data_IF_408021647240
#
_entry.id   IF_408021647240
#
_cell.length_a   1.000
_cell.length_b   1.000
_cell.length_c   1.000
_cell.angle_alpha   90.00
_cell.angle_beta   90.00
_cell.angle_gamma   90.00
#
_symmetry.space_group_name_H-M   'P 1'
#
loop_
_entity.id
_entity.type
_entity.pdbx_description
1 polymer ?
#
# COMPACT_ATOMS: atom_id res chain seq x y z
N UNK A 1 0.38 -16.29 -3.66
CA UNK A 1 0.76 -14.80 -3.76
C UNK A 1 2.29 -14.89 -3.13
N UNK A 2 3.27 -14.58 -3.78
CA UNK A 2 4.94 -14.50 -3.61
C UNK A 2 5.11 -12.76 -3.25
N UNK A 3 5.56 -12.63 -2.13
CA UNK A 3 6.30 -11.42 -1.92
C UNK A 3 7.30 -11.50 -2.02
N UNK A 4 8.25 -11.23 -3.29
CA UNK A 4 9.68 -10.96 -3.76
C UNK A 4 10.60 -9.82 -3.39
N UNK A 5 10.74 -9.90 -2.39
CA UNK A 5 12.16 -8.41 -1.82
C UNK A 5 13.21 -8.98 -2.73
N UNK A 6 13.37 -8.21 -3.82
CA UNK A 6 14.68 -7.59 -4.50
C UNK A 6 15.59 -6.70 -3.48
N UNK A 7 16.90 -6.85 -3.39
CA UNK A 7 17.63 -6.28 -2.96
C UNK A 7 17.86 -6.13 -1.47
N UNK A 8 17.24 -7.19 -0.72
CA UNK A 8 17.96 -7.49 0.70
C UNK A 8 18.44 -8.71 1.19
N UNK A 9 19.30 -9.25 1.85
CA UNK A 9 20.02 -10.51 2.57
C UNK A 9 19.78 -9.75 4.00
N UNK A 10 19.80 -9.02 4.49
CA UNK A 10 19.72 -8.47 6.09
C UNK A 10 18.76 -9.24 6.74
N UNK A 11 18.83 -9.79 7.72
CA UNK A 11 17.90 -10.31 8.77
C UNK A 11 17.80 -8.76 9.72
N UNK A 12 16.62 -8.51 10.22
CA UNK A 12 16.72 -7.16 11.42
C UNK A 12 18.19 -7.83 12.28
N UNK A 13 19.29 -6.28 11.91
CA UNK A 13 20.22 -5.99 13.09
C UNK A 13 21.92 -6.42 11.76
N UNK A 14 21.51 -7.21 10.94
CA UNK A 14 23.04 -7.47 9.89
C UNK A 14 23.09 -5.77 8.26
N UNK A 15 24.19 -6.01 8.71
CA UNK A 15 24.05 -4.93 7.48
C UNK A 15 23.51 -5.11 5.84
N UNK A 16 23.03 -3.95 5.89
CA UNK A 16 22.23 -4.03 4.59
C UNK A 16 23.11 -4.48 3.45
N UNK A 17 23.33 -5.86 2.61
CA UNK A 17 23.57 -5.77 1.47
C UNK A 17 22.85 -5.62 0.29
N UNK A 18 23.05 -4.19 -0.48
CA UNK A 18 21.63 -3.88 -1.74
C UNK A 18 22.78 -4.79 -3.08
N UNK A 19 21.83 -5.76 -3.34
CA UNK A 19 21.86 -6.68 -4.49
C UNK A 19 21.39 -5.80 -6.05
N UNK A 20 22.05 -5.77 -7.13
CA UNK A 20 21.63 -5.45 -8.80
C UNK A 20 20.09 -6.36 -8.77
N UNK A 21 19.35 -5.40 -9.05
CA UNK A 21 18.17 -6.43 -10.17
C UNK A 21 18.45 -6.16 -12.11
N UNK A 22 18.78 -7.42 -12.26
CA UNK A 22 18.70 -7.77 -13.49
C UNK A 22 17.10 -7.84 -14.27
N UNK A 23 17.66 -7.28 -15.48
CA UNK A 23 15.75 -7.36 -15.96
C UNK A 23 16.40 -7.39 -17.39
N UNK A 24 15.56 -8.48 -18.09
CA UNK A 24 16.06 -8.76 -19.75
C UNK A 24 15.08 -8.61 -20.05
N UNK A 25 15.00 -7.65 -21.37
CA UNK A 25 14.21 -5.99 -22.46
C UNK A 25 14.33 -6.98 -23.67
N UNK A 26 14.83 -8.07 -24.29
CA UNK A 26 15.20 -8.49 -25.44
C UNK A 26 13.80 -8.63 -26.32
N UNK A 27 12.11 -8.35 -25.72
CA UNK A 27 11.16 -8.93 -26.58
C UNK A 27 10.34 -7.74 -27.12
N UNK A 28 11.03 -6.81 -27.88
CA UNK A 28 10.68 -5.56 -28.98
C UNK A 28 9.80 -5.91 -29.97
N UNK A 29 9.62 -7.03 -30.50
CA UNK A 29 9.04 -7.25 -31.68
C UNK A 29 9.67 -8.23 -32.45
N UNK A 30 10.77 -8.73 -32.62
CA UNK A 30 11.33 -9.68 -32.84
C UNK A 30 11.21 -11.03 -33.68
N UNK A 31 10.60 -11.86 -34.47
CA UNK A 31 10.12 -12.83 -34.97
C UNK A 31 10.79 -13.86 -34.51
N UNK A 32 11.66 -13.72 -34.36
CA UNK A 32 12.71 -15.10 -33.45
C UNK A 32 12.68 -14.54 -31.88
N UNK A 33 12.55 -15.64 -30.99
CA UNK A 33 13.11 -15.03 -29.37
C UNK A 33 13.97 -16.62 -29.11
N UNK A 34 14.83 -16.31 -28.24
CA UNK A 34 15.80 -17.58 -28.02
C UNK A 34 14.88 -17.77 -26.87
N UNK A 35 14.63 -19.51 -27.15
CA UNK A 35 13.84 -20.54 -26.09
C UNK A 35 14.77 -20.15 -24.53
N UNK A 36 13.69 -20.08 -23.94
CA UNK A 36 14.14 -19.98 -21.86
C UNK A 36 15.39 -20.99 -21.95
N UNK A 37 16.40 -21.36 -21.30
CA UNK A 37 17.26 -22.06 -21.04
C UNK A 37 17.06 -23.43 -21.01
N UNK A 38 17.45 -24.80 -21.94
CA UNK A 38 16.73 -25.38 -22.21
C UNK A 38 17.85 -26.70 -20.90
N UNK A 39 16.79 -27.54 -20.35
CA UNK A 39 17.13 -28.41 -19.03
C UNK A 39 18.01 -29.69 -20.01
N UNK A 40 19.05 -29.94 -19.65
CA UNK A 40 19.96 -31.23 -20.48
C UNK A 40 19.30 -32.28 -20.55
N UNK A 41 18.37 -32.50 -19.58
CA UNK A 41 17.16 -33.80 -19.66
C UNK A 41 15.75 -33.64 -20.35
N UNK A 42 15.57 -32.34 -20.60
CA UNK A 42 14.22 -32.02 -20.69
C UNK A 42 14.30 -30.53 -21.75
N UNK A 43 14.69 -30.80 -22.95
CA UNK A 43 15.29 -29.77 -24.02
C UNK A 43 14.23 -28.53 -24.77
N UNK A 44 12.87 -28.96 -24.36
CA UNK A 44 11.77 -28.44 -25.34
C UNK A 44 11.20 -27.84 -24.31
N UNK A 45 11.57 -27.84 -23.42
CA UNK A 45 10.45 -27.55 -21.34
C UNK A 45 11.57 -26.60 -20.81
N UNK A 46 10.71 -25.60 -20.78
CA UNK A 46 11.15 -24.26 -19.71
C UNK A 46 11.18 -25.38 -18.49
N UNK A 47 12.30 -24.47 -18.11
CA UNK A 47 12.97 -24.75 -16.50
C UNK A 47 11.79 -24.24 -15.96
N UNK A 48 11.18 -25.62 -14.73
CA UNK A 48 9.75 -25.73 -13.91
C UNK A 48 10.69 -26.61 -12.88
N UNK A 49 10.19 -26.02 -11.60
CA UNK A 49 9.63 -24.72 -11.13
C UNK A 49 10.89 -23.45 -11.61
N UNK A 50 10.09 -22.21 -11.55
CA UNK A 50 10.91 -21.37 -12.12
C UNK A 50 12.20 -21.07 -10.69
N UNK A 51 13.06 -20.65 -11.08
CA UNK A 51 14.08 -20.26 -10.26
C UNK A 51 13.99 -19.43 -9.01
N UNK A 52 14.39 -19.43 -8.36
CA UNK A 52 13.90 -18.84 -6.84
C UNK A 52 14.66 -17.21 -7.33
N UNK A 53 15.65 -16.76 -8.11
CA UNK A 53 15.98 -15.84 -8.22
C UNK A 53 15.55 -14.80 -9.78
N UNK A 54 14.60 -15.75 -10.30
CA UNK A 54 13.74 -15.03 -11.17
C UNK A 54 12.42 -14.47 -10.80
N UNK A 55 11.88 -13.51 -10.51
CA UNK A 55 10.46 -13.25 -9.74
C UNK A 55 9.54 -13.09 -10.78
N UNK A 56 9.74 -12.36 -12.11
CA UNK A 56 8.15 -12.46 -13.20
C UNK A 56 9.32 -12.69 -14.45
N UNK A 57 8.76 -13.49 -15.38
CA UNK A 57 8.73 -13.66 -16.43
C UNK A 57 7.64 -13.56 -17.05
N UNK A 58 7.58 -13.41 -18.96
CA UNK A 58 6.37 -13.71 -19.87
C UNK A 58 7.01 -13.92 -21.30
N UNK A 59 6.38 -14.31 -22.22
CA UNK A 59 6.66 -14.61 -23.37
C UNK A 59 5.74 -13.76 -24.24
N UNK A 60 5.99 -12.31 -24.15
CA UNK A 60 5.24 -11.41 -24.44
C UNK A 60 6.14 -10.44 -25.09
N UNK A 61 5.51 -9.44 -26.11
CA UNK A 61 6.35 -8.39 -27.18
C UNK A 61 5.64 -7.05 -26.09
N UNK A 62 6.72 -6.73 -25.77
CA UNK A 62 6.61 -5.01 -24.63
C UNK A 62 7.68 -4.30 -24.54
N UNK A 63 7.58 -3.16 -23.72
CA UNK A 63 9.11 -2.92 -23.49
C UNK A 63 8.82 -2.15 -22.18
N UNK A 64 10.41 -1.62 -21.58
CA UNK A 64 10.27 -1.26 -20.05
C UNK A 64 10.19 0.06 -20.49
N UNK A 65 9.60 0.62 -19.38
CA UNK A 65 9.63 2.01 -18.67
C UNK A 65 10.31 2.39 -17.34
N UNK A 66 11.27 3.21 -17.07
CA UNK A 66 11.40 3.51 -16.35
C UNK A 66 11.02 4.68 -15.95
N UNK A 67 10.83 5.63 -14.73
CA UNK A 67 10.77 6.23 -13.94
C UNK A 67 11.03 7.30 -12.37
N UNK A 68 11.79 8.06 -12.66
CA UNK A 68 12.85 8.12 -11.37
C UNK A 68 12.22 9.70 -11.07
N UNK A 69 12.11 9.36 -9.35
CA UNK A 69 11.99 10.80 -8.54
C UNK A 69 13.29 10.90 -7.53
N UNK A 70 13.44 12.08 -6.70
CA UNK A 70 14.19 12.01 -5.72
C UNK A 70 14.03 10.66 -4.69
N UNK A 71 12.69 10.18 -5.07
CA UNK A 71 12.52 9.42 -3.50
C UNK A 71 12.43 7.83 -4.28
N UNK A 72 12.58 7.55 -5.41
CA UNK A 72 12.47 6.09 -6.11
C UNK A 72 12.39 6.27 -7.69
N UNK A 73 13.11 4.81 -7.96
CA UNK A 73 13.04 4.33 -9.20
C UNK A 73 12.08 3.64 -9.74
N UNK A 74 10.98 4.01 -10.25
CA UNK A 74 10.00 2.81 -10.45
C UNK A 74 10.16 1.90 -12.19
N UNK A 75 9.94 1.01 -12.24
CA UNK A 75 9.85 -0.11 -13.43
C UNK A 75 8.66 -0.50 -13.47
N UNK A 76 8.94 -0.56 -14.97
CA UNK A 76 6.94 -1.15 -15.27
C UNK A 76 7.39 -1.50 -16.86
N UNK A 77 7.17 -2.96 -16.95
CA UNK A 77 6.64 -3.81 -18.24
C UNK A 77 5.38 -3.43 -18.59
N UNK A 78 5.37 -2.72 -20.18
CA UNK A 78 3.83 -2.57 -20.39
C UNK A 78 4.22 -3.05 -21.71
N UNK A 79 2.95 -3.45 -21.90
CA UNK A 79 2.24 -4.98 -22.82
C UNK A 79 2.33 -4.04 -24.66
N UNK A 80 2.79 -4.48 -25.27
CA UNK A 80 2.10 -3.79 -26.76
C UNK A 80 0.92 -4.29 -27.02
N UNK A 81 0.68 -5.28 -26.96
CA UNK A 81 -0.84 -6.17 -27.04
C UNK A 81 -2.31 -4.99 -26.88
N UNK A 82 -2.03 -4.38 -25.52
CA UNK A 82 -2.82 -3.63 -24.75
C UNK A 82 -2.74 -2.36 -24.35
N UNK A 83 -1.42 -1.91 -24.49
CA UNK A 83 -0.80 -0.66 -23.66
C UNK A 83 -0.42 -0.95 -22.06
N UNK A 84 -0.94 -1.74 -21.84
CA UNK A 84 -1.22 -1.75 -19.84
C UNK A 84 0.25 -2.18 -19.38
N UNK A 85 -0.05 -2.11 -17.84
CA UNK A 85 1.06 -1.97 -17.20
C UNK A 85 0.98 -3.28 -16.79
N UNK A 86 1.95 -4.94 -17.03
CA UNK A 86 1.83 -6.13 -16.86
C UNK A 86 2.54 -6.46 -15.53
N UNK A 87 3.87 -5.56 -15.02
CA UNK A 87 4.89 -5.92 -14.17
C UNK A 87 5.19 -4.53 -13.62
N UNK A 88 5.61 -4.37 -12.41
CA UNK A 88 5.95 -3.03 -11.80
C UNK A 88 6.59 -3.34 -10.30
N UNK A 89 7.66 -2.80 -10.12
CA UNK A 89 8.63 -2.80 -8.95
C UNK A 89 9.93 -0.95 -9.09
N UNK A 90 8.88 -1.28 -7.82
CA UNK A 90 9.67 0.46 -7.02
C UNK A 90 11.06 0.36 -6.32
N UNK A 91 12.26 0.71 -6.55
CA UNK A 91 13.55 0.85 -5.96
C UNK A 91 13.45 1.94 -5.04
N UNK A 92 13.07 2.60 -4.24
CA UNK A 92 13.52 3.40 -2.92
C UNK A 92 15.07 4.12 -3.07
N UNK A 93 15.16 5.03 -3.24
CA UNK A 93 16.73 6.22 -2.82
C UNK A 93 17.13 4.99 -1.40
N UNK A 94 16.10 4.95 -0.61
CA UNK A 94 17.19 4.19 0.90
C UNK A 94 17.80 2.54 0.30
N UNK A 95 17.14 2.25 -0.97
CA UNK A 95 17.73 0.97 -1.31
C UNK A 95 16.24 -0.25 -1.31
N UNK A 96 15.57 0.76 -0.77
CA UNK A 96 14.16 -0.62 -0.16
C UNK A 96 13.78 -0.50 -1.68
N UNK A 97 12.98 -1.91 -1.87
CA UNK A 97 12.38 -2.75 -2.81
C UNK A 97 10.96 -2.93 -2.71
N UNK A 98 9.87 -1.86 -3.23
CA UNK A 98 8.62 -2.61 -2.70
C UNK A 98 7.84 -3.10 -4.53
N UNK A 99 7.53 -4.21 -4.33
CA UNK A 99 6.69 -4.49 -5.44
C UNK A 99 4.94 -4.20 -5.63
N UNK A 100 4.79 -3.45 -6.74
CA UNK A 100 3.34 -3.38 -6.67
C UNK A 100 2.18 -4.65 -7.45
N UNK A 101 1.44 -4.55 -6.91
CA UNK A 101 0.71 -5.47 -7.57
C UNK A 101 0.10 -5.05 -9.07
N UNK A 102 -0.38 -4.83 -10.02
CA UNK A 102 -1.12 -4.44 -11.04
C UNK A 102 -2.24 -4.03 -10.62
N UNK A 103 -3.19 -2.73 -11.03
CA UNK A 103 -4.27 -2.74 -10.55
C UNK A 103 -5.29 -3.63 -10.45
N UNK A 104 -6.01 -4.13 -9.63
CA UNK A 104 -7.68 -4.08 -9.25
C UNK A 104 -7.89 -3.55 -8.48
N UNK A 105 -9.21 -2.69 -8.13
CA UNK A 105 -9.59 -1.40 -7.30
C UNK A 105 -10.05 -2.17 -5.91
N UNK A 106 -9.37 -1.73 -5.06
CA UNK A 106 -10.03 -2.17 -3.57
C UNK A 106 -9.03 -2.32 -2.52
N UNK A 107 -8.83 -2.16 -1.23
CA UNK A 107 -8.77 -2.32 -0.30
C UNK A 107 -6.70 -2.31 0.20
N UNK A 108 -6.40 -1.39 0.92
CA UNK A 108 -5.93 -1.19 2.09
C UNK A 108 -4.31 -1.60 1.89
N UNK A 109 -3.33 -0.97 1.38
CA UNK A 109 -2.16 -1.00 1.61
C UNK A 109 -1.67 -0.04 2.31
N UNK A 110 -0.97 -0.88 3.75
CA UNK A 110 -0.50 -0.44 4.94
C UNK A 110 0.81 0.61 4.29
N UNK A 111 0.37 1.52 4.02
CA UNK A 111 1.95 2.62 3.84
C UNK A 111 2.30 2.53 5.01
N UNK A 112 3.80 2.73 4.79
CA UNK A 112 4.89 2.75 5.49
C UNK A 112 4.62 4.14 7.05
N UNK A 113 4.73 3.63 8.38
CA UNK A 113 4.98 4.62 9.41
C UNK A 113 6.08 5.62 9.26
N UNK A 114 5.72 6.81 8.39
CA UNK A 114 6.47 7.94 8.57
C UNK A 114 5.82 9.00 9.26
N UNK A 115 7.16 9.31 9.62
CA UNK A 115 7.13 10.66 11.54
C UNK A 115 5.94 11.52 11.08
N UNK A 116 4.93 11.45 10.07
CA UNK A 116 4.21 12.51 10.01
C UNK A 116 2.82 11.57 10.41
N UNK A 117 3.19 10.40 11.09
CA UNK A 117 1.15 9.88 11.73
C UNK A 117 0.84 10.19 13.06
N UNK A 118 2.41 10.56 13.72
CA UNK A 118 2.25 10.94 15.48
C UNK A 118 1.41 12.53 15.13
N UNK A 119 1.40 13.40 14.38
CA UNK A 119 0.65 14.71 14.40
C UNK A 119 -0.37 14.48 13.88
N UNK A 120 -1.25 13.39 12.95
CA UNK A 120 -2.39 13.29 12.60
C UNK A 120 -3.08 12.29 13.88
N UNK A 121 -2.36 11.55 14.13
CA UNK A 121 -3.47 10.52 15.69
C UNK A 121 -3.48 11.77 16.88
N UNK A 122 -2.62 12.66 16.94
CA UNK A 122 -2.66 13.43 18.04
C UNK A 122 -3.97 14.12 17.76
N UNK A 123 -4.56 15.06 16.53
CA UNK A 123 -5.17 16.17 16.08
C UNK A 123 -6.57 14.91 16.65
N UNK A 124 -6.98 13.38 15.83
CA UNK A 124 -8.01 12.82 15.91
C UNK A 124 -7.84 12.68 17.56
N UNK A 125 -6.86 12.75 18.16
CA UNK A 125 -7.60 12.32 19.85
C UNK A 125 -8.35 13.48 20.60
N UNK A 126 -7.32 14.58 19.92
CA UNK A 126 -7.73 16.12 20.29
C UNK A 126 -9.23 16.05 19.85
N UNK A 127 -10.22 15.99 19.01
CA UNK A 127 -10.80 15.88 18.12
C UNK A 127 -12.03 15.22 18.80
N UNK A 128 -11.69 13.64 19.13
CA UNK A 128 -13.00 12.85 19.79
C UNK A 128 -13.20 13.28 21.85
N UNK A 129 -11.24 13.65 22.46
CA UNK A 129 -12.23 14.51 23.35
C UNK A 129 -12.44 15.74 23.50
N UNK A 130 -12.38 16.82 22.55
CA UNK A 130 -13.31 17.05 22.85
C UNK A 130 -14.99 17.35 22.52
N UNK A 131 -15.25 16.24 21.57
CA UNK A 131 -16.73 16.22 21.63
C UNK A 131 -17.40 15.21 22.01
N UNK A 132 -16.79 14.40 22.92
CA UNK A 132 -17.08 13.26 23.86
C UNK A 132 -17.25 14.54 25.64
N UNK A 133 -16.82 15.68 25.51
CA UNK A 133 -16.69 16.36 26.15
C UNK A 133 -17.94 17.18 26.18
N UNK A 134 -18.28 17.79 24.98
CA UNK A 134 -19.61 18.40 24.37
C UNK A 134 -20.22 17.54 24.37
N UNK A 135 -20.85 16.07 23.84
CA UNK A 135 -22.14 15.32 24.31
C UNK A 135 -22.76 15.62 25.87
N UNK A 136 -21.34 14.77 26.40
CA UNK A 136 -21.77 15.05 28.10
C UNK A 136 -22.11 16.08 28.79
N UNK A 137 -21.31 17.83 28.22
CA UNK A 137 -21.28 18.60 28.91
C UNK A 137 -23.09 19.05 28.73
N UNK A 138 -23.31 18.93 27.32
CA UNK A 138 -24.71 19.09 26.70
C UNK A 138 -26.16 18.40 27.34
N UNK A 139 -25.55 17.30 27.65
CA UNK A 139 -26.43 16.20 28.44
C UNK A 139 -27.04 16.25 30.12
N UNK A 140 -25.69 16.68 30.57
CA UNK A 140 -25.70 17.72 31.82
C UNK A 140 -26.82 19.02 31.96
N UNK A 141 -26.50 19.87 31.02
CA UNK A 141 -26.97 20.92 30.98
C UNK A 141 -28.60 20.74 30.64
N UNK A 142 -28.96 19.76 29.69
CA UNK A 142 -30.27 19.58 29.56
C UNK A 142 -31.47 18.91 30.32
N UNK A 143 -30.14 17.96 31.33
CA UNK A 143 -30.69 17.72 32.77
C UNK A 143 -30.76 18.98 33.61
N UNK A 144 -30.15 19.73 33.92
CA UNK A 144 -30.21 20.53 34.93
C UNK A 144 -31.51 21.37 34.34
N UNK A 145 -31.49 21.92 33.07
CA UNK A 145 -32.68 22.99 32.34
C UNK A 145 -34.20 21.96 33.13
N UNK A 146 -34.15 20.90 32.63
CA UNK A 146 -35.11 19.73 32.93
C UNK A 146 -35.75 19.91 34.12
N UNK A 147 -34.90 19.88 35.00
CA UNK A 147 -35.38 19.64 36.40
C UNK A 147 -35.23 21.61 37.10
N UNK A 148 -35.19 22.40 36.48
CA UNK A 148 -35.12 23.86 36.99
C UNK A 148 -37.04 24.19 36.21
N UNK A 149 -37.33 23.53 35.60
CA UNK A 149 -38.65 23.69 34.57
C UNK A 149 -39.45 23.13 36.13
N UNK A 150 -39.51 22.37 37.23
CA UNK A 150 -40.82 21.58 37.88
C UNK A 150 -40.92 22.32 39.15
N UNK A 151 -41.09 23.49 39.28
CA UNK A 151 -41.36 24.41 40.59
C UNK A 151 -42.29 24.79 40.50
N UNK A 152 -43.29 24.27 40.53
CA UNK A 152 -44.74 24.93 41.51
C UNK A 152 -45.30 25.65 40.92
N UNK A 153 -47.05 25.19 40.66
CA UNK A 153 -47.91 26.00 40.35
C UNK A 153 -48.66 26.48 41.93
N UNK A 154 -48.67 27.81 42.31
CA UNK A 154 -49.51 28.22 43.08
C UNK A 154 -51.00 27.50 42.67
N UNK A 155 -51.46 26.80 44.00
CA UNK A 155 -53.08 26.36 43.87
C UNK A 155 -53.90 27.65 44.45
N UNK A 156 -54.93 28.37 43.76
CA UNK A 156 -55.56 29.06 44.25
C UNK A 156 -56.44 28.47 45.13
N UNK A 157 -56.93 29.31 46.47
CA UNK A 157 -57.61 28.89 47.50
C UNK A 157 -58.80 29.93 47.37
N UNK A 158 -60.22 29.42 47.25
CA UNK A 158 -61.05 30.18 47.47
C UNK A 158 -61.41 30.36 48.66
N UNK A 159 -61.70 32.22 49.00
CA UNK A 159 -62.10 32.25 50.17
C UNK A 159 -63.47 32.89 50.12
N UNK A 160 -64.49 32.64 51.01
CA UNK A 160 -65.69 32.36 51.07
C UNK A 160 -66.28 34.47 51.37
#
# INVERSE_FOLDING_TARGET
>A
MNNFTCGSMGLDGEDWEAFPVHIVIGMGGQDAQSTCEPRPDHPDDLIFPQPKHSLYRRGVFGYTRLVATKEKLQLSYVGNHDGEVHDMVEILASGQVVSGSGASAGAGSKVAQSKSSLLVEGAIVLVLVAFVGYVLGFISRSRKDATSKNRWTPVKTEDI
#
